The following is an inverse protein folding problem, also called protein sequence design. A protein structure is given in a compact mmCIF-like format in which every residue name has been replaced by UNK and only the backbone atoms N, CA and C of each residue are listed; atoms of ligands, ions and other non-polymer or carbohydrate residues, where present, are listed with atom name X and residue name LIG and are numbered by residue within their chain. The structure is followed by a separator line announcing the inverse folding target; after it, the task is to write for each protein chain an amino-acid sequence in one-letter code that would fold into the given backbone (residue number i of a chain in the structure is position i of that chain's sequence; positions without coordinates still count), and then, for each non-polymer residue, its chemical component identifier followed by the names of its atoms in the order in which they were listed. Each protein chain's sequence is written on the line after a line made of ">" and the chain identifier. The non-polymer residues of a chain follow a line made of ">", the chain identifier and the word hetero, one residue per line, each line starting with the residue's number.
data_IF_623061627264
#
_entry.id   IF_623061627264
#
_cell.length_a   1.000
_cell.length_b   1.000
_cell.length_c   1.000
_cell.angle_alpha   90.00
_cell.angle_beta   90.00
_cell.angle_gamma   90.00
#
_symmetry.space_group_name_H-M   'P 1'
#
loop_
_entity.id
_entity.type
_entity.pdbx_description
1 polymer ?
#
# COMPACT_ATOMS: atom_id res chain seq x y z
N UNK A 1 14.72 22.91 -43.57
CA UNK A 1 13.54 21.56 -43.95
C UNK A 1 14.71 20.44 -44.43
N UNK A 2 15.49 19.76 -43.57
CA UNK A 2 16.42 18.87 -43.96
C UNK A 2 15.89 17.55 -43.12
N UNK A 3 15.68 16.42 -44.36
CA UNK A 3 14.94 14.96 -43.23
C UNK A 3 16.15 14.30 -43.59
N UNK A 4 16.65 13.63 -42.48
CA UNK A 4 17.50 12.58 -42.18
C UNK A 4 17.11 11.41 -42.01
N UNK A 5 17.19 10.19 -43.27
CA UNK A 5 17.00 8.48 -42.87
C UNK A 5 17.84 8.43 -42.64
N UNK A 6 17.04 7.53 -41.12
CA UNK A 6 17.69 6.70 -40.36
C UNK A 6 17.19 5.26 -41.13
N UNK A 7 17.86 4.26 -41.50
CA UNK A 7 18.00 2.66 -42.08
C UNK A 7 17.88 2.08 -40.02
N UNK A 8 16.56 1.36 -40.22
CA UNK A 8 16.61 0.51 -39.32
C UNK A 8 17.43 -1.12 -39.87
N UNK A 9 18.83 -1.81 -38.80
CA UNK A 9 19.12 -2.74 -39.19
C UNK A 9 18.45 -3.45 -38.19
N UNK A 10 17.78 -4.78 -38.48
CA UNK A 10 17.25 -6.05 -37.34
C UNK A 10 18.30 -6.62 -37.18
N UNK A 11 18.34 -7.14 -35.60
CA UNK A 11 19.14 -8.28 -35.70
C UNK A 11 18.97 -9.77 -35.51
N UNK A 12 19.25 -10.48 -36.97
CA UNK A 12 18.82 -12.21 -37.06
C UNK A 12 20.56 -12.43 -36.23
N UNK A 13 20.83 -13.42 -35.94
CA UNK A 13 22.09 -14.64 -35.73
C UNK A 13 22.45 -13.98 -34.82
N UNK A 14 22.00 -14.58 -33.12
CA UNK A 14 23.00 -15.25 -32.49
C UNK A 14 22.76 -16.82 -32.36
N UNK A 15 23.95 -17.53 -32.80
CA UNK A 15 23.89 -18.76 -32.29
C UNK A 15 24.93 -18.94 -30.65
N UNK A 16 23.85 -20.23 -30.07
CA UNK A 16 24.46 -20.81 -28.66
C UNK A 16 25.80 -21.19 -28.45
N UNK A 17 26.52 -20.67 -27.64
CA UNK A 17 27.78 -21.43 -27.77
C UNK A 17 27.60 -22.87 -26.91
N UNK A 18 28.21 -24.10 -27.66
CA UNK A 18 28.37 -25.19 -27.47
C UNK A 18 29.28 -25.39 -25.94
N UNK A 19 28.24 -26.25 -25.23
CA UNK A 19 28.84 -26.95 -23.83
C UNK A 19 30.10 -27.90 -24.41
N UNK A 20 30.83 -27.88 -23.71
CA UNK A 20 32.29 -28.64 -24.21
C UNK A 20 32.18 -29.97 -22.80
N UNK A 21 31.85 -31.23 -23.33
CA UNK A 21 32.26 -32.31 -22.16
C UNK A 21 33.55 -32.25 -21.86
N UNK A 22 34.50 -32.60 -20.85
CA UNK A 22 35.73 -32.98 -20.55
C UNK A 22 35.59 -33.83 -19.29
N UNK A 23 36.31 -35.23 -20.10
CA UNK A 23 35.73 -36.79 -19.25
C UNK A 23 37.40 -36.67 -18.00
N UNK A 24 36.72 -37.25 -16.89
CA UNK A 24 37.61 -37.36 -15.92
C UNK A 24 39.38 -38.44 -16.34
N UNK A 25 40.57 -37.87 -15.59
CA UNK A 25 41.50 -38.73 -15.94
C UNK A 25 41.84 -38.58 -14.64
N UNK A 26 42.41 -40.24 -13.99
CA UNK A 26 42.36 -40.45 -12.73
C UNK A 26 44.36 -40.01 -12.14
N UNK A 27 44.21 -40.11 -10.96
CA UNK A 27 45.90 -40.22 -9.70
C UNK A 27 46.55 -39.30 -9.24
N UNK A 28 46.53 -39.39 -8.33
CA UNK A 28 47.57 -38.28 -7.53
C UNK A 28 47.10 -38.26 -5.90
N UNK A 29 47.90 -39.05 -5.48
CA UNK A 29 48.01 -39.21 -4.05
C UNK A 29 48.92 -38.58 -3.64
N UNK A 30 48.67 -38.54 -2.11
CA UNK A 30 49.87 -37.46 -0.82
C UNK A 30 49.56 -36.20 -0.51
N UNK A 31 49.03 -36.24 1.10
CA UNK A 31 49.34 -35.24 2.45
C UNK A 31 49.02 -34.52 2.45
N UNK A 32 48.46 -34.41 3.81
CA UNK A 32 48.03 -34.23 4.97
C UNK A 32 48.93 -32.69 5.08
N UNK A 33 48.18 -31.33 5.01
CA UNK A 33 47.91 -30.31 5.82
C UNK A 33 46.85 -29.76 6.32
N UNK A 34 47.21 -29.19 7.51
CA UNK A 34 46.44 -28.51 8.44
C UNK A 34 45.91 -27.36 7.79
N UNK A 35 44.58 -26.96 8.52
CA UNK A 35 43.78 -25.58 7.89
C UNK A 35 44.28 -24.31 8.41
N UNK A 36 44.60 -23.00 7.73
CA UNK A 36 45.00 -21.93 8.14
C UNK A 36 43.61 -21.16 9.80
N UNK A 37 44.33 -20.49 10.13
CA UNK A 37 43.73 -20.21 11.77
C UNK A 37 42.92 -18.74 10.34
N UNK A 38 41.57 -18.86 10.88
CA UNK A 38 40.82 -17.54 10.73
C UNK A 38 41.41 -16.06 11.64
N UNK A 39 41.56 -15.14 11.59
CA UNK A 39 41.57 -13.86 12.05
C UNK A 39 40.41 -13.63 13.00
N UNK A 40 40.59 -13.99 14.26
CA UNK A 40 39.40 -13.53 15.40
C UNK A 40 38.86 -11.96 15.17
N UNK A 41 38.17 -11.48 14.52
CA UNK A 41 37.21 -10.31 14.51
C UNK A 41 37.21 -9.70 15.85
N UNK A 42 38.06 -8.93 16.49
CA UNK A 42 38.04 -8.05 17.37
C UNK A 42 37.54 -7.19 17.88
N UNK A 43 36.57 -6.91 17.35
CA UNK A 43 35.13 -6.23 17.65
C UNK A 43 34.97 -5.49 19.07
N UNK A 44 35.12 -4.30 19.22
CA UNK A 44 35.18 -3.58 21.01
C UNK A 44 33.65 -3.63 20.92
N UNK A 45 33.09 -4.37 22.67
CA UNK A 45 31.72 -4.38 22.65
C UNK A 45 31.49 -2.97 22.66
N UNK A 46 29.94 -3.11 22.39
CA UNK A 46 29.46 -1.69 22.53
C UNK A 46 29.19 -0.19 23.42
N UNK A 47 29.32 0.65 22.98
CA UNK A 47 29.74 1.77 24.55
C UNK A 47 28.87 1.57 25.32
N UNK A 48 28.26 2.43 26.28
CA UNK A 48 27.46 2.58 26.86
C UNK A 48 26.61 3.25 25.89
N UNK A 49 26.76 4.06 25.43
CA UNK A 49 26.00 5.27 24.48
C UNK A 49 25.21 4.22 23.75
N UNK A 50 25.49 2.94 22.84
CA UNK A 50 25.12 2.51 22.10
C UNK A 50 24.11 1.93 22.50
N UNK A 51 24.66 0.81 24.09
CA UNK A 51 23.54 0.13 25.04
C UNK A 51 22.15 1.21 25.99
N UNK A 52 23.01 2.53 25.59
CA UNK A 52 21.21 3.37 25.90
C UNK A 52 20.28 3.71 25.16
N UNK A 53 20.91 3.68 23.75
CA UNK A 53 20.11 4.16 22.66
C UNK A 53 19.11 2.61 22.03
N UNK A 54 19.72 2.00 22.56
CA UNK A 54 18.56 0.51 22.53
C UNK A 54 17.92 0.21 23.53
N UNK A 55 18.03 0.69 25.08
CA UNK A 55 17.22 1.04 26.40
C UNK A 55 15.77 1.87 26.00
N UNK A 56 16.49 2.75 25.34
CA UNK A 56 14.78 3.67 24.84
C UNK A 56 14.11 2.99 23.81
N UNK A 57 14.48 2.05 22.99
CA UNK A 57 13.83 1.99 22.13
C UNK A 57 12.48 0.87 23.10
N UNK A 58 12.98 0.03 23.81
CA UNK A 58 12.17 -0.77 24.80
C UNK A 58 11.64 -0.05 25.81
N UNK A 59 11.58 1.05 26.16
CA UNK A 59 10.84 1.46 26.79
C UNK A 59 9.44 2.46 26.50
N UNK A 60 9.43 2.64 25.18
CA UNK A 60 8.13 3.06 24.93
C UNK A 60 7.38 2.08 24.57
N UNK A 61 7.22 1.04 25.00
CA UNK A 61 6.38 -0.07 24.92
C UNK A 61 5.56 -0.91 26.06
N UNK A 62 6.10 -0.34 27.21
CA UNK A 62 5.92 -1.05 28.21
C UNK A 62 4.23 -0.41 29.58
N UNK A 63 3.24 -0.69 29.21
CA UNK A 63 2.22 -0.35 29.27
C UNK A 63 2.09 -0.98 30.91
N UNK A 64 1.90 -0.32 31.91
CA UNK A 64 1.76 -0.57 33.25
C UNK A 64 -0.10 -1.12 33.65
N UNK A 65 0.65 -2.59 34.14
CA UNK A 65 -1.29 -2.53 34.02
C UNK A 65 -1.33 -2.96 36.40
N UNK A 66 -2.19 -1.57 36.14
CA UNK A 66 -2.30 -1.19 37.70
C UNK A 66 -3.77 -1.10 38.03
N UNK A 67 -4.53 -2.53 38.53
CA UNK A 67 -5.61 -1.83 38.88
C UNK A 67 -6.94 -3.25 38.88
N UNK A 68 -6.47 -4.40 39.63
CA UNK A 68 -7.61 -5.02 39.90
C UNK A 68 -7.36 -5.50 41.62
N UNK A 69 -8.28 -4.69 42.43
CA UNK A 69 -8.56 -5.09 43.76
C UNK A 69 -9.44 -6.16 44.06
N UNK A 70 -9.36 -7.15 45.14
CA UNK A 70 -10.28 -7.80 45.74
C UNK A 70 -10.47 -9.69 45.49
N UNK A 71 -9.43 -9.87 46.56
CA UNK A 71 -10.37 -11.09 47.28
C UNK A 71 -9.19 -11.55 48.05
N UNK A 72 -9.31 -11.33 49.66
CA UNK A 72 -8.71 -12.34 50.75
C UNK A 72 -9.02 -13.85 50.54
N UNK A 73 -8.27 -14.70 51.34
CA UNK A 73 -7.50 -14.62 52.67
C UNK A 73 -6.39 -15.38 53.10
N UNK A 74 -6.27 -15.17 53.78
CA UNK A 74 -5.63 -16.17 54.97
C UNK A 74 -3.83 -16.68 54.94
N UNK A 75 -3.02 -15.96 55.62
CA UNK A 75 -2.36 -16.69 56.67
C UNK A 75 -1.33 -15.97 57.73
N UNK A 76 -1.62 -16.41 58.76
CA UNK A 76 -0.57 -16.04 60.01
C UNK A 76 0.96 -14.79 59.89
N UNK A 77 0.90 -14.24 60.24
CA UNK A 77 2.16 -13.78 61.81
C UNK A 77 3.25 -13.76 61.36
N UNK A 78 3.99 -12.49 61.50
CA UNK A 78 5.72 -12.26 62.83
C UNK A 78 5.72 -11.15 62.68
N UNK A 79 5.98 -10.69 64.10
CA UNK A 79 6.50 -9.70 65.04
C UNK A 79 7.77 -8.88 64.16
N UNK A 80 8.25 -7.76 64.64
CA UNK A 80 7.46 -6.33 65.49
C UNK A 80 9.31 -5.96 64.71
N UNK A 81 9.26 -3.99 65.34
CA UNK A 81 10.24 -2.95 65.55
C UNK A 81 10.80 -2.95 64.35
N UNK A 82 10.59 -1.86 63.55
CA UNK A 82 11.52 -0.49 64.08
C UNK A 82 10.51 0.83 63.10
N UNK A 83 10.73 1.70 63.77
CA UNK A 83 10.65 3.15 63.51
C UNK A 83 11.53 4.51 64.27
N UNK A 84 11.79 5.18 63.76
CA UNK A 84 11.30 6.28 64.15
C UNK A 84 11.32 7.35 63.01
N UNK A 85 10.40 8.31 63.03
CA UNK A 85 10.20 9.81 62.69
C UNK A 85 11.16 10.63 61.85
N UNK A 86 10.94 10.98 60.86
CA UNK A 86 10.52 12.60 61.55
C UNK A 86 8.95 12.91 60.51
N UNK A 87 8.36 13.87 61.28
CA UNK A 87 7.99 15.11 61.54
C UNK A 87 7.63 16.02 59.55
N UNK A 88 6.32 16.07 59.51
CA UNK A 88 6.17 17.64 59.20
C UNK A 88 6.90 18.68 58.39
N UNK A 89 6.20 18.74 56.88
CA UNK A 89 5.93 20.11 56.05
C UNK A 89 4.39 20.42 55.78
N UNK A 90 3.93 21.15 56.49
CA UNK A 90 2.87 22.00 55.89
C UNK A 90 1.84 21.76 54.47
N UNK A 91 0.45 22.20 54.33
CA UNK A 91 -0.17 22.36 53.22
C UNK A 91 -0.25 23.61 52.36
N UNK A 92 -0.52 23.47 51.27
CA UNK A 92 -0.61 24.33 49.85
C UNK A 92 -1.62 23.75 49.59
N UNK A 93 -3.09 24.38 49.20
CA UNK A 93 -4.15 23.68 48.42
C UNK A 93 -4.16 24.66 47.61
N UNK A 94 -4.64 23.82 46.07
CA UNK A 94 -5.01 24.41 44.79
C UNK A 94 -5.61 23.27 43.85
N UNK A 95 -7.48 23.56 44.04
CA UNK A 95 -8.00 23.17 43.21
C UNK A 95 -8.48 21.63 42.51
N UNK A 96 -9.43 21.22 42.37
CA UNK A 96 -10.22 20.43 41.38
C UNK A 96 -10.35 21.30 40.32
N UNK A 97 -10.36 20.63 39.05
CA UNK A 97 -11.55 20.89 37.92
C UNK A 97 -11.38 20.18 36.66
N UNK A 98 -11.64 19.84 36.21
CA UNK A 98 -12.73 19.54 34.87
C UNK A 98 -11.43 18.15 33.90
N UNK A 99 -11.79 17.54 34.04
CA UNK A 99 -12.81 16.31 32.84
C UNK A 99 -13.45 16.51 32.22
N UNK A 100 -13.20 16.92 30.79
CA UNK A 100 -14.66 16.29 29.66
C UNK A 100 -14.18 17.37 28.82
N UNK A 101 -14.56 17.01 27.37
CA UNK A 101 -15.08 16.11 26.80
C UNK A 101 -14.67 16.38 25.38
N UNK A 102 -14.82 15.38 24.20
CA UNK A 102 -14.60 15.20 22.96
C UNK A 102 -14.70 14.06 22.13
N UNK A 103 -15.92 13.85 22.55
CA UNK A 103 -16.38 12.42 21.46
C UNK A 103 -18.35 13.24 21.45
N UNK A 104 -18.41 14.04 20.09
CA UNK A 104 -19.17 13.91 19.05
C UNK A 104 -19.05 14.94 17.76
N UNK A 105 -19.44 14.51 17.18
CA UNK A 105 -19.95 14.70 15.49
C UNK A 105 -20.00 14.15 14.76
N UNK A 106 -20.68 13.67 14.12
CA UNK A 106 -21.70 13.04 12.68
C UNK A 106 -23.13 12.85 13.05
N UNK A 107 -23.87 13.62 13.18
CA UNK A 107 -25.06 13.00 12.71
C UNK A 107 -25.78 14.47 12.00
N UNK A 108 -26.47 14.12 11.22
CA UNK A 108 -27.18 15.58 10.56
C UNK A 108 -26.45 15.81 8.83
N UNK A 109 -27.37 15.81 8.19
CA UNK A 109 -27.80 16.52 7.35
C UNK A 109 -28.63 16.08 6.16
N UNK A 110 -30.07 15.74 6.03
CA UNK A 110 -31.23 15.39 5.21
C UNK A 110 -31.26 16.82 4.22
N UNK A 111 -31.15 17.23 2.98
CA UNK A 111 -31.49 17.82 2.16
C UNK A 111 -32.28 17.51 0.82
N UNK A 112 -33.49 17.72 1.49
CA UNK A 112 -34.63 17.74 0.19
C UNK A 112 -33.68 18.16 -0.95
N UNK A 113 -33.97 17.59 -1.81
CA UNK A 113 -33.98 18.29 -3.54
C UNK A 113 -34.86 17.27 -4.31
N UNK A 114 -36.00 19.17 -4.60
CA UNK A 114 -36.55 19.39 -5.12
C UNK A 114 -36.33 19.28 -6.70
N UNK A 115 -37.71 18.10 -7.00
CA UNK A 115 -37.94 17.71 -8.48
C UNK A 115 -38.03 18.95 -9.67
N UNK A 116 -37.07 19.61 -10.53
CA UNK A 116 -36.97 20.41 -11.88
C UNK A 116 -37.51 19.46 -12.72
N UNK A 117 -38.45 18.87 -13.43
CA UNK A 117 -39.65 18.92 -14.42
C UNK A 117 -38.72 19.17 -15.68
N UNK A 118 -38.61 18.57 -16.93
CA UNK A 118 -37.70 18.54 -17.89
C UNK A 118 -38.37 17.90 -18.98
N UNK A 119 -39.01 18.39 -19.56
CA UNK A 119 -40.06 17.87 -20.92
C UNK A 119 -39.16 18.88 -21.80
N UNK A 120 -38.36 17.93 -23.02
CA UNK A 120 -38.04 18.21 -24.24
C UNK A 120 -38.50 17.60 -25.29
N UNK A 121 -39.36 18.51 -26.06
CA UNK A 121 -40.58 17.66 -26.83
C UNK A 121 -39.33 17.35 -28.34
N UNK A 122 -40.32 16.51 -28.65
CA UNK A 122 -40.20 15.93 -30.89
C UNK A 122 -38.97 16.77 -31.51
N UNK A 123 -38.00 15.81 -31.91
CA UNK A 123 -38.09 16.55 -33.59
C UNK A 123 -37.65 14.91 -34.03
N UNK A 124 -38.55 14.87 -35.34
CA UNK A 124 -38.70 13.88 -35.91
C UNK A 124 -38.55 14.64 -37.47
N UNK A 125 -38.10 14.19 -38.15
CA UNK A 125 -38.01 14.44 -39.60
C UNK A 125 -37.26 13.03 -40.46
N UNK A 126 -38.12 12.38 -41.30
CA UNK A 126 -37.41 11.04 -42.55
C UNK A 126 -37.09 12.02 -43.84
N UNK A 127 -35.74 11.44 -44.36
CA UNK A 127 -35.31 11.12 -45.64
C UNK A 127 -35.01 10.00 -45.91
N UNK A 128 -35.42 9.58 -47.28
CA UNK A 128 -35.80 8.39 -48.23
C UNK A 128 -34.81 8.30 -48.86
N UNK A 129 -34.26 6.94 -48.87
CA UNK A 129 -34.15 5.83 -49.80
C UNK A 129 -33.14 6.00 -51.34
N UNK A 130 -32.75 5.11 -51.22
CA UNK A 130 -31.81 4.33 -52.72
C UNK A 130 -30.45 4.95 -53.30
N UNK A 131 -29.73 3.96 -53.55
CA UNK A 131 -29.78 3.10 -54.63
C UNK A 131 -28.33 2.35 -54.13
N UNK A 132 -28.07 1.05 -54.65
CA UNK A 132 -27.34 -0.36 -55.47
C UNK A 132 -25.70 0.30 -55.25
N UNK A 133 -24.90 -1.03 -54.88
CA UNK A 133 -24.10 -1.70 -55.12
C UNK A 133 -23.36 -3.03 -54.75
N UNK A 134 -22.86 -3.57 -55.73
CA UNK A 134 -22.76 -5.48 -55.79
C UNK A 134 -21.37 -5.58 -54.84
N UNK A 135 -22.01 -7.26 -54.07
CA UNK A 135 -21.38 -8.26 -54.19
C UNK A 135 -19.58 -8.21 -54.16
N UNK A 136 -19.41 -8.25 -53.13
CA UNK A 136 -17.89 -9.08 -52.55
C UNK A 136 -18.12 -10.39 -51.15
N UNK A 137 -18.86 -10.73 -51.01
CA UNK A 137 -18.35 -11.98 -50.00
C UNK A 137 -17.13 -12.21 -49.67
N UNK A 138 -16.58 -11.43 -48.52
CA UNK A 138 -15.42 -11.84 -47.77
C UNK A 138 -16.32 -11.78 -46.54
N UNK A 139 -16.36 -13.49 -46.39
CA UNK A 139 -16.56 -14.14 -45.04
C UNK A 139 -16.19 -13.54 -44.04
N UNK A 140 -16.56 -12.41 -43.32
CA UNK A 140 -16.04 -11.69 -42.13
C UNK A 140 -16.99 -12.73 -41.22
N UNK A 141 -16.76 -13.59 -40.65
CA UNK A 141 -17.36 -13.53 -39.12
C UNK A 141 -17.76 -12.59 -38.10
N UNK A 142 -18.78 -11.92 -38.44
CA UNK A 142 -19.73 -10.83 -38.06
C UNK A 142 -20.33 -11.29 -37.00
N UNK A 143 -19.67 -11.84 -35.78
CA UNK A 143 -20.16 -11.79 -34.74
C UNK A 143 -20.76 -10.48 -34.49
N UNK A 144 -21.69 -10.24 -34.91
CA UNK A 144 -22.06 -8.59 -34.44
C UNK A 144 -23.83 -9.52 -33.26
N UNK A 145 -23.03 -10.12 -32.66
CA UNK A 145 -24.20 -10.05 -31.13
C UNK A 145 -23.99 -9.02 -30.76
N UNK A 146 -25.24 -8.35 -30.78
CA UNK A 146 -25.90 -7.22 -30.14
C UNK A 146 -25.35 -6.86 -28.59
N UNK A 147 -24.30 -6.45 -28.83
CA UNK A 147 -23.34 -6.58 -27.36
C UNK A 147 -23.46 -4.80 -27.17
N UNK A 148 -24.30 -4.52 -26.21
CA UNK A 148 -25.14 -3.62 -25.55
C UNK A 148 -23.62 -2.61 -25.57
N UNK A 149 -22.58 -2.60 -24.86
CA UNK A 149 -20.98 -2.20 -25.00
C UNK A 149 -19.50 -2.77 -24.56
N UNK A 150 -18.89 -2.19 -25.51
CA UNK A 150 -17.28 -2.63 -25.76
C UNK A 150 -16.98 -2.94 -24.38
N UNK A 151 -17.09 -3.30 -23.26
CA UNK A 151 -16.97 -4.04 -22.06
C UNK A 151 -17.76 -4.37 -21.95
N UNK A 152 -18.62 -4.74 -22.44
CA UNK A 152 -19.88 -6.27 -22.18
C UNK A 152 -18.98 -7.11 -22.71
N UNK A 153 -19.59 -8.34 -21.23
CA UNK A 153 -18.74 -10.19 -21.12
C UNK A 153 -19.95 -11.09 -21.10
N UNK A 154 -20.40 -11.65 -22.27
CA UNK A 154 -20.98 -12.75 -21.92
C UNK A 154 -20.39 -13.81 -20.77
N UNK A 155 -21.47 -14.87 -20.71
CA UNK A 155 -20.82 -15.80 -19.18
C UNK A 155 -19.72 -16.33 -19.71
N UNK A 156 -20.13 -17.18 -20.94
CA UNK A 156 -19.30 -17.82 -21.71
C UNK A 156 -17.93 -17.28 -22.10
N UNK A 157 -17.88 -16.07 -22.17
CA UNK A 157 -16.70 -15.40 -22.82
C UNK A 157 -15.63 -16.07 -21.33
N UNK A 158 -14.45 -15.93 -22.45
CA UNK A 158 -13.00 -16.53 -21.29
C UNK A 158 -12.58 -15.76 -20.23
N UNK A 159 -12.67 -14.31 -20.56
CA UNK A 159 -11.72 -13.05 -19.92
C UNK A 159 -13.43 -13.28 -18.68
N UNK A 160 -14.57 -13.40 -18.45
CA UNK A 160 -15.44 -13.52 -17.77
C UNK A 160 -15.19 -14.71 -16.70
N UNK A 161 -14.89 -16.18 -17.12
CA UNK A 161 -14.45 -17.20 -16.80
C UNK A 161 -13.10 -17.14 -15.72
N UNK A 162 -12.23 -16.57 -16.61
CA UNK A 162 -10.97 -15.99 -15.92
C UNK A 162 -11.29 -15.42 -14.27
N UNK A 163 -11.78 -14.13 -14.24
CA UNK A 163 -12.37 -13.65 -13.10
C UNK A 163 -13.60 -13.62 -12.56
N UNK A 164 -14.71 -14.01 -13.12
CA UNK A 164 -15.94 -14.35 -12.65
C UNK A 164 -16.95 -15.94 -12.28
N UNK A 165 -17.27 -15.89 -11.38
CA UNK A 165 -18.57 -16.93 -11.73
C UNK A 165 -19.91 -17.05 -11.49
N UNK A 166 -20.74 -17.25 -11.82
CA UNK A 166 -22.34 -17.25 -12.14
C UNK A 166 -22.84 -17.69 -10.36
N UNK A 167 -23.35 -17.29 -9.37
CA UNK A 167 -23.81 -17.40 -8.07
C UNK A 167 -25.23 -17.13 -7.98
N UNK A 168 -26.30 -18.04 -8.09
CA UNK A 168 -27.57 -17.64 -8.65
C UNK A 168 -28.02 -16.90 -9.73
N UNK A 169 -27.11 -17.43 -10.70
CA UNK A 169 -27.38 -16.15 -11.92
C UNK A 169 -26.57 -14.76 -11.86
N UNK A 170 -26.19 -14.30 -10.64
CA UNK A 170 -25.43 -13.24 -10.33
C UNK A 170 -23.86 -13.01 -10.70
N UNK A 171 -23.48 -12.70 -11.06
CA UNK A 171 -21.69 -12.28 -11.80
C UNK A 171 -21.01 -12.14 -10.13
N UNK A 172 -20.43 -13.27 -9.61
CA UNK A 172 -19.62 -12.84 -8.29
C UNK A 172 -18.29 -13.21 -8.68
N UNK A 173 -17.31 -11.90 -8.59
CA UNK A 173 -15.83 -11.93 -8.85
C UNK A 173 -14.93 -13.35 -7.85
N UNK A 174 -14.35 -14.00 -8.39
CA UNK A 174 -13.27 -14.62 -8.10
C UNK A 174 -12.73 -14.37 -6.74
N UNK A 175 -12.08 -13.24 -6.82
CA UNK A 175 -11.58 -12.43 -5.64
C UNK A 175 -12.20 -11.14 -6.27
N UNK A 176 -12.60 -9.90 -4.60
CA UNK A 176 -13.02 -9.16 -4.73
C UNK A 176 -11.34 -7.78 -4.99
N UNK A 177 -10.69 -8.20 -4.86
CA UNK A 177 -9.35 -7.30 -5.12
C UNK A 177 -8.45 -7.90 -6.31
N UNK A 178 -8.89 -8.71 -7.08
CA UNK A 178 -8.48 -9.15 -8.53
C UNK A 178 -8.05 -8.19 -9.23
N UNK A 179 -7.04 -8.63 -9.79
CA UNK A 179 -6.11 -7.16 -10.87
C UNK A 179 -5.99 -8.49 -12.13
N UNK A 180 -6.16 -7.71 -12.71
CA UNK A 180 -5.46 -8.25 -14.49
C UNK A 180 -4.38 -8.14 -14.69
N UNK A 181 -3.64 -8.72 -15.32
CA UNK A 181 -2.32 -8.99 -16.05
C UNK A 181 -1.54 -7.81 -15.65
N UNK A 182 -2.23 -6.70 -16.15
CA UNK A 182 -1.49 -5.50 -15.89
C UNK A 182 -1.54 -4.45 -14.79
N UNK A 183 -2.46 -5.37 -13.48
CA UNK A 183 -2.16 -5.31 -12.16
C UNK A 183 -3.33 -3.94 -11.96
N UNK A 184 -4.31 -4.12 -13.12
CA UNK A 184 -5.61 -3.20 -13.13
C UNK A 184 -6.79 -3.66 -12.06
N UNK A 185 -7.39 -3.33 -11.53
CA UNK A 185 -8.52 -4.10 -10.73
C UNK A 185 -9.78 -4.00 -11.88
N UNK A 186 -9.91 -5.70 -11.51
CA UNK A 186 -10.84 -6.18 -12.78
C UNK A 186 -12.38 -5.67 -11.92
N UNK A 187 -13.31 -4.92 -12.73
CA UNK A 187 -14.38 -4.46 -12.59
C UNK A 187 -15.40 -5.02 -11.81
N UNK A 188 -16.85 -4.55 -11.04
CA UNK A 188 -17.44 -5.43 -10.84
C UNK A 188 -18.52 -5.21 -12.07
N UNK A 189 -18.99 -6.47 -12.08
CA UNK A 189 -19.99 -6.30 -12.95
C UNK A 189 -21.44 -6.88 -12.66
N UNK A 190 -22.61 -6.44 -13.29
CA UNK A 190 -24.44 -6.48 -13.31
C UNK A 190 -24.59 -7.20 -14.45
N UNK A 191 -25.45 -8.27 -14.22
CA UNK A 191 -26.19 -8.72 -15.15
C UNK A 191 -26.77 -7.93 -15.75
N UNK A 192 -26.95 -7.90 -17.69
CA UNK A 192 -27.99 -7.07 -18.39
C UNK A 192 -28.59 -7.94 -19.86
N UNK A 193 -29.40 -7.71 -20.35
CA UNK A 193 -30.26 -7.87 -21.16
C UNK A 193 -29.33 -8.66 -21.91
N UNK A 194 -30.36 -9.94 -22.39
CA UNK A 194 -29.35 -11.03 -23.51
C UNK A 194 -28.46 -11.76 -22.71
N UNK A 195 -28.22 -12.36 -21.58
CA UNK A 195 -27.18 -12.70 -21.08
C UNK A 195 -25.73 -11.68 -20.92
N UNK A 196 -25.66 -10.75 -21.54
CA UNK A 196 -24.55 -10.37 -21.39
C UNK A 196 -25.02 -9.40 -19.64
N UNK A 197 -23.24 -9.64 -19.36
CA UNK A 197 -22.83 -8.62 -18.26
C UNK A 197 -21.91 -7.54 -18.29
N UNK A 198 -22.39 -6.57 -17.61
CA UNK A 198 -21.29 -4.74 -17.98
C UNK A 198 -21.12 -4.83 -16.74
N UNK A 199 -20.03 -3.76 -16.66
CA UNK A 199 -19.38 -3.18 -15.25
C UNK A 199 -20.00 -2.38 -14.33
N UNK A 200 -20.41 -2.48 -13.49
CA UNK A 200 -20.89 -1.33 -12.35
C UNK A 200 -19.74 -0.42 -12.49
N UNK A 201 -20.46 1.02 -12.78
CA UNK A 201 -20.01 1.92 -12.40
C UNK A 201 -19.65 2.21 -10.62
N UNK A 202 -18.69 1.93 -10.22
CA UNK A 202 -18.64 1.95 -8.96
C UNK A 202 -19.34 3.30 -7.77
N UNK A 203 -19.70 4.72 -8.66
CA UNK A 203 -19.37 5.70 -8.26
C UNK A 203 -17.97 6.08 -7.34
N UNK A 204 -16.79 5.40 -7.35
CA UNK A 204 -15.78 5.47 -6.99
C UNK A 204 -14.74 5.55 -7.95
N UNK A 205 -13.78 7.03 -8.13
CA UNK A 205 -12.81 7.20 -8.59
C UNK A 205 -11.86 6.78 -8.60
N UNK A 206 -11.50 5.68 -9.43
CA UNK A 206 -9.87 4.59 -9.34
C UNK A 206 -9.25 4.95 -9.67
N UNK A 207 -8.02 4.38 -9.01
CA UNK A 207 -6.68 4.98 -9.27
C UNK A 207 -6.20 4.30 -10.78
N UNK A 208 -5.22 5.26 -11.59
CA UNK A 208 -4.87 4.67 -12.92
C UNK A 208 -3.06 4.29 -12.61
N UNK A 209 -2.54 3.78 -13.50
CA UNK A 209 -0.89 3.90 -13.67
C UNK A 209 -0.21 4.15 -14.47
N UNK A 210 0.83 4.93 -14.56
CA UNK A 210 1.77 4.67 -15.85
C UNK A 210 2.46 3.76 -15.34
N UNK A 211 2.55 3.44 -16.95
CA UNK A 211 3.33 1.94 -17.76
C UNK A 211 2.47 0.53 -16.93
N UNK A 212 4.02 -0.30 -16.87
CA UNK A 212 3.57 -1.33 -16.13
C UNK A 212 4.09 -1.40 -14.74
N UNK A 213 3.57 -2.79 -14.19
CA UNK A 213 4.51 -2.72 -12.87
C UNK A 213 5.68 -3.63 -13.07
N UNK A 214 6.55 -2.77 -11.97
CA UNK A 214 7.78 -2.97 -12.23
C UNK A 214 8.37 -3.84 -10.17
N UNK A 215 9.21 -4.44 -10.58
CA UNK A 215 9.82 -5.55 -9.19
C UNK A 215 10.99 -5.15 -9.04
N UNK A 216 11.53 -4.94 -8.00
CA UNK A 216 12.61 -5.53 -6.99
C UNK A 216 13.05 -6.25 -6.26
N UNK A 217 14.02 -7.01 -6.61
CA UNK A 217 14.42 -8.32 -5.74
C UNK A 217 15.00 -7.93 -4.76
N UNK A 218 15.03 -8.29 -3.82
CA UNK A 218 15.63 -7.93 -2.14
C UNK A 218 17.51 -8.68 -2.13
N UNK A 219 18.37 -8.18 -1.68
CA UNK A 219 19.33 -8.91 -1.36
C UNK A 219 19.63 -9.31 -0.21
N UNK A 220 20.79 -10.44 -0.04
CA UNK A 220 20.40 -11.09 1.22
C UNK A 220 20.46 -10.13 2.53
N UNK A 221 20.94 -8.83 2.28
CA UNK A 221 21.57 -7.68 3.57
C UNK A 221 20.58 -7.77 3.66
N UNK A 222 19.29 -7.40 2.96
CA UNK A 222 17.36 -6.58 2.65
C UNK A 222 16.85 -7.92 3.16
N UNK A 223 16.91 -9.08 3.20
CA UNK A 223 16.18 -9.96 3.56
C UNK A 223 16.56 -9.83 5.08
N UNK A 224 18.07 -10.11 5.63
CA UNK A 224 18.35 -9.73 6.90
C UNK A 224 17.28 -8.73 7.74
N UNK A 225 17.62 -7.10 6.86
CA UNK A 225 17.04 -6.27 7.48
C UNK A 225 15.42 -6.26 7.81
N UNK A 226 15.03 -6.80 7.04
CA UNK A 226 13.67 -6.77 6.76
C UNK A 226 12.99 -8.10 7.68
N UNK A 227 13.80 -9.03 8.48
CA UNK A 227 13.26 -10.64 8.85
C UNK A 227 12.74 -10.45 10.19
N UNK A 228 13.01 -8.97 11.28
CA UNK A 228 11.94 -9.17 12.47
C UNK A 228 10.83 -8.72 12.11
N UNK A 229 10.33 -7.60 11.00
CA UNK A 229 9.44 -6.82 10.52
C UNK A 229 8.55 -8.25 10.30
N UNK A 230 9.03 -8.87 9.40
CA UNK A 230 7.83 -10.10 8.29
C UNK A 230 7.55 -10.87 9.99
N UNK A 231 8.49 -11.59 10.51
CA UNK A 231 8.38 -12.31 11.95
C UNK A 231 7.41 -11.96 12.89
N UNK A 232 7.70 -10.77 13.18
CA UNK A 232 6.44 -10.06 13.82
C UNK A 232 5.04 -9.72 13.37
N UNK A 233 4.94 -9.90 12.28
CA UNK A 233 3.86 -9.67 10.98
C UNK A 233 3.25 -11.08 10.62
N UNK A 234 4.46 -12.02 10.56
CA UNK A 234 3.59 -13.45 10.72
C UNK A 234 3.30 -13.63 12.24
N UNK A 235 3.89 -13.57 13.14
CA UNK A 235 3.10 -14.06 14.50
C UNK A 235 2.21 -13.14 14.88
N UNK A 236 1.54 -11.88 14.32
CA UNK A 236 0.86 -11.16 14.60
C UNK A 236 -1.17 -11.80 13.80
N UNK A 237 -0.69 -12.37 12.90
CA UNK A 237 -1.36 -13.78 11.57
C UNK A 237 -1.86 -14.62 12.50
N UNK A 238 -0.56 -15.19 12.91
CA UNK A 238 -0.95 -16.52 13.78
C UNK A 238 -2.34 -16.54 15.13
N UNK A 239 -1.75 -15.12 15.41
CA UNK A 239 -2.44 -15.12 16.70
C UNK A 239 -3.87 -14.38 16.27
N UNK A 240 -4.21 -13.78 14.88
CA UNK A 240 -5.40 -13.36 14.29
C UNK A 240 -6.14 -14.52 14.47
N UNK A 241 -5.76 -15.56 13.16
CA UNK A 241 -6.02 -17.28 13.40
C UNK A 241 -6.57 -17.54 14.16
N UNK A 242 -5.73 -17.78 15.19
CA UNK A 242 -5.66 -18.72 16.82
C UNK A 242 -7.52 -17.74 17.43
N UNK A 243 -7.00 -16.49 17.93
CA UNK A 243 -8.44 -15.92 18.02
C UNK A 243 -9.58 -16.06 17.51
N UNK A 244 -9.61 -15.92 15.70
CA UNK A 244 -10.42 -16.62 15.09
C UNK A 244 -11.37 -18.10 15.26
N UNK A 245 -10.65 -18.54 15.58
CA UNK A 245 -11.08 -20.36 16.05
C UNK A 245 -11.08 -20.67 16.90
N UNK A 246 -11.30 -19.45 17.83
CA UNK A 246 -11.70 -19.59 19.54
C UNK A 246 -13.21 -19.60 19.61
N UNK A 247 -14.00 -20.64 19.70
CA UNK A 247 -15.55 -20.47 20.10
C UNK A 247 -16.07 -19.79 21.01
N UNK A 248 -15.12 -19.46 22.03
CA UNK A 248 -15.33 -18.13 23.24
C UNK A 248 -14.73 -16.70 23.09
N UNK A 249 -14.38 -16.44 22.11
CA UNK A 249 -13.79 -14.84 21.36
C UNK A 249 -14.49 -13.79 21.18
N UNK A 250 -14.26 -12.73 22.18
CA UNK A 250 -14.67 -11.67 22.13
C UNK A 250 -14.99 -10.90 20.86
N UNK A 251 -15.90 -9.90 20.60
CA UNK A 251 -15.58 -8.50 19.90
C UNK A 251 -14.15 -7.88 19.84
N UNK A 252 -14.06 -7.56 21.47
CA UNK A 252 -12.50 -6.39 21.65
C UNK A 252 -11.68 -7.47 21.51
N UNK A 253 -11.24 -8.69 21.56
CA UNK A 253 -9.89 -9.75 21.41
C UNK A 253 -10.05 -9.76 19.64
N UNK A 254 -10.88 -10.15 19.14
CA UNK A 254 -11.02 -9.97 17.88
C UNK A 254 -10.35 -8.60 17.05
N UNK A 255 -10.39 -7.22 17.30
CA UNK A 255 -10.55 -6.35 17.24
C UNK A 255 -9.42 -5.88 17.31
N UNK A 256 -9.03 -6.23 18.45
CA UNK A 256 -7.28 -6.11 18.96
C UNK A 256 -6.29 -6.74 18.14
N UNK A 257 -6.67 -7.89 17.64
CA UNK A 257 -5.98 -8.96 16.77
C UNK A 257 -5.96 -8.37 15.33
N UNK A 258 -6.75 -8.01 14.87
CA UNK A 258 -6.92 -7.45 13.33
C UNK A 258 -6.18 -5.74 13.49
N UNK A 259 -6.07 -5.37 14.59
CA UNK A 259 -5.68 -3.90 15.11
C UNK A 259 -3.74 -4.32 14.90
N UNK A 260 -3.75 -5.20 15.89
CA UNK A 260 -2.46 -5.61 15.43
C UNK A 260 -1.90 -6.23 14.23
N UNK A 261 -2.29 -6.86 13.59
CA UNK A 261 -2.21 -7.33 12.03
C UNK A 261 -1.82 -5.71 11.07
N UNK A 262 -2.84 -4.98 11.29
CA UNK A 262 -2.58 -3.95 10.47
C UNK A 262 -1.86 -3.10 10.72
N UNK A 263 -1.02 -2.65 12.10
CA UNK A 263 -0.04 -2.18 12.72
C UNK A 263 1.18 -3.09 11.84
N UNK A 264 1.65 -4.18 12.30
CA UNK A 264 2.66 -4.56 11.57
C UNK A 264 2.66 -4.87 10.07
N UNK A 265 1.72 -5.10 9.41
CA UNK A 265 1.25 -4.73 8.09
C UNK A 265 2.00 -3.49 7.38
N UNK A 266 1.52 -2.51 8.00
CA UNK A 266 1.89 -1.36 8.17
C UNK A 266 3.41 -0.65 8.14
N UNK A 267 4.14 -1.63 9.01
CA UNK A 267 5.18 -1.13 9.47
C UNK A 267 5.84 -2.13 8.23
N UNK A 268 5.90 -3.29 7.69
CA UNK A 268 6.67 -3.61 6.33
C UNK A 268 6.59 -2.89 5.48
N UNK A 269 5.40 -2.44 5.11
CA UNK A 269 4.56 -1.36 4.42
C UNK A 269 5.62 -0.02 3.76
N UNK A 270 5.90 0.16 5.33
CA UNK A 270 6.60 1.80 5.27
C UNK A 270 8.22 1.54 5.34
N UNK A 271 8.79 0.17 5.79
CA UNK A 271 9.89 0.03 5.54
C UNK A 271 10.28 -0.45 4.00
N UNK A 272 9.03 -1.39 3.24
CA UNK A 272 9.46 -1.39 1.69
C UNK A 272 9.05 -0.30 1.06
N UNK A 273 8.72 1.06 1.24
CA UNK A 273 8.64 2.13 0.63
C UNK A 273 9.54 3.02 1.01
N UNK A 274 10.24 2.83 1.89
CA UNK A 274 11.06 3.85 2.08
C UNK A 274 12.89 2.97 1.37
N UNK A 275 12.68 1.73 1.35
CA UNK A 275 13.97 0.85 0.65
C UNK A 275 13.62 1.25 -0.88
N UNK A 276 11.99 1.36 -1.44
CA UNK A 276 11.68 1.84 -2.54
C UNK A 276 12.31 3.08 -3.28
N UNK A 277 12.41 3.96 -2.07
CA UNK A 277 12.82 5.33 -2.69
C UNK A 277 14.25 5.62 -2.41
N UNK A 278 15.04 4.42 -1.80
CA UNK A 278 16.66 4.47 -1.61
C UNK A 278 16.93 3.87 -2.76
N UNK A 279 16.51 2.98 -3.72
CA UNK A 279 16.60 2.06 -4.99
C UNK A 279 16.43 2.75 -6.49
N UNK A 280 15.23 3.43 -6.45
CA UNK A 280 14.77 3.83 -7.08
C UNK A 280 15.19 5.37 -7.75
N UNK A 281 15.55 6.55 -6.68
CA UNK A 281 15.77 7.49 -6.75
C UNK A 281 17.39 8.15 -6.32
N UNK A 282 18.02 6.72 -4.98
CA UNK A 282 19.28 6.97 -5.17
C UNK A 282 20.83 6.47 -5.82
N UNK A 283 21.57 7.48 -5.42
CA UNK A 283 22.70 7.54 -6.76
C UNK A 283 23.73 8.76 -6.21
N UNK A 284 25.16 8.48 -6.91
CA UNK A 284 26.32 9.36 -6.58
C UNK A 284 25.27 10.89 -6.56
N UNK A 285 25.67 11.79 -5.61
CA UNK A 285 25.36 12.81 -5.90
C UNK A 285 24.22 13.38 -5.60
N UNK A 286 22.81 12.47 -5.40
CA UNK A 286 21.52 12.56 -5.12
C UNK A 286 21.00 12.57 -3.30
N UNK A 287 20.47 13.74 -2.87
CA UNK A 287 19.78 13.61 -1.82
C UNK A 287 18.73 13.68 -1.60
N UNK A 288 18.22 12.34 -0.59
CA UNK A 288 16.96 11.85 -0.30
C UNK A 288 16.82 12.29 1.12
N UNK A 289 15.55 13.29 1.33
CA UNK A 289 15.16 13.84 2.32
C UNK A 289 13.56 13.11 2.89
N UNK A 290 13.28 12.79 3.85
CA UNK A 290 11.86 12.68 4.75
C UNK A 290 11.33 14.10 4.55
N UNK A 291 9.84 13.98 4.15
CA UNK A 291 9.26 15.49 4.55
C UNK A 291 8.09 15.15 5.63
N UNK A 292 7.96 13.63 5.95
CA UNK A 292 7.22 12.84 6.72
C UNK A 292 7.99 12.74 8.46
N UNK A 293 7.37 12.82 9.84
CA UNK A 293 7.66 12.39 10.79
C UNK A 293 7.84 11.08 10.80
N UNK A 294 9.32 10.67 11.33
CA UNK A 294 9.39 9.18 11.03
C UNK A 294 9.05 8.78 12.61
N UNK A 295 8.59 9.09 13.65
CA UNK A 295 8.26 8.96 14.87
C UNK A 295 7.06 8.06 15.09
N UNK A 296 6.22 8.47 13.82
CA UNK A 296 5.20 8.08 13.77
C UNK A 296 3.58 9.00 13.77
N UNK A 297 4.01 9.95 14.16
CA UNK A 297 3.40 11.59 14.53
C UNK A 297 1.83 11.59 13.56
N UNK A 298 2.62 11.50 12.23
CA UNK A 298 2.29 11.84 11.05
C UNK A 298 1.94 10.40 10.48
N UNK A 299 0.89 9.70 10.74
CA UNK A 299 0.57 9.13 9.94
C UNK A 299 -1.22 8.16 10.40
N UNK A 300 -1.91 7.57 9.67
CA UNK A 300 -3.06 7.81 9.38
C UNK A 300 -3.92 8.43 8.43
N UNK A 301 -5.35 8.64 8.90
CA UNK A 301 -6.21 9.12 7.64
C UNK A 301 -5.81 10.94 7.81
N UNK A 302 -5.52 11.26 6.81
CA UNK A 302 -5.24 12.74 7.06
C UNK A 302 -3.75 12.75 6.35
N UNK A 303 -3.08 12.10 6.50
CA UNK A 303 -1.53 11.63 5.74
C UNK A 303 -1.12 11.09 5.27
N UNK A 304 -0.41 11.24 4.36
CA UNK A 304 0.25 10.41 3.14
C UNK A 304 0.96 9.25 3.67
N UNK A 305 1.24 7.88 3.35
CA UNK A 305 2.25 7.12 4.25
C UNK A 305 3.59 7.69 4.01
N UNK A 306 4.22 8.02 3.03
CA UNK A 306 5.87 9.25 3.32
C UNK A 306 5.74 10.15 2.24
N UNK A 307 6.49 10.97 2.54
CA UNK A 307 6.57 12.48 2.04
C UNK A 307 8.24 12.40 1.80
N UNK A 308 8.91 12.58 0.36
CA UNK A 308 10.30 12.58 0.27
C UNK A 308 10.30 13.79 -0.59
N UNK A 309 11.31 14.50 -0.32
CA UNK A 309 12.28 15.45 -1.26
C UNK A 309 13.82 14.57 -1.66
N UNK A 310 13.65 14.73 -3.31
CA UNK A 310 14.89 13.94 -3.84
C UNK A 310 15.27 15.02 -4.61
N UNK A 311 16.70 15.44 -4.28
CA UNK A 311 17.69 16.33 -4.88
C UNK A 311 18.78 15.86 -5.72
N UNK A 312 18.61 15.65 -7.59
CA UNK A 312 19.71 15.26 -8.43
C UNK A 312 20.97 15.96 -7.79
N UNK A 313 21.95 15.29 -8.68
CA UNK A 313 23.02 15.80 -8.22
C UNK A 313 23.37 17.16 -9.31
N UNK A 314 22.00 17.70 -9.75
CA UNK A 314 22.15 18.92 -10.62
C UNK A 314 21.51 20.11 -10.02
N UNK A 315 20.61 19.57 -8.48
CA UNK A 315 20.28 20.60 -7.87
C UNK A 315 18.52 20.93 -8.01
N UNK A 316 18.14 20.09 -8.89
CA UNK A 316 16.78 19.98 -9.38
C UNK A 316 16.11 18.84 -8.00
N UNK A 317 15.15 19.16 -7.06
CA UNK A 317 14.21 18.77 -6.60
C UNK A 317 12.90 18.34 -7.52
N UNK A 318 13.13 17.04 -6.93
CA UNK A 318 11.19 16.47 -7.05
C UNK A 318 11.05 15.92 -5.77
N UNK A 319 9.72 15.73 -5.58
CA UNK A 319 8.78 15.17 -4.48
C UNK A 319 7.99 14.10 -4.59
N UNK A 320 8.29 13.03 -3.73
CA UNK A 320 8.18 11.99 -3.90
C UNK A 320 7.05 11.32 -2.94
N UNK A 321 5.88 10.48 -3.51
CA UNK A 321 4.57 10.45 -2.34
C UNK A 321 4.76 9.16 -2.40
N UNK A 322 4.61 8.59 -1.25
CA UNK A 322 4.35 6.76 -1.47
C UNK A 322 3.47 6.28 -0.74
N UNK A 323 2.68 5.55 -1.30
CA UNK A 323 1.61 4.93 -0.65
C UNK A 323 2.22 3.48 -0.44
N UNK A 324 2.25 2.84 0.51
CA UNK A 324 2.78 1.63 1.20
C UNK A 324 1.87 0.71 1.69
N UNK A 325 2.14 -0.76 1.45
CA UNK A 325 1.33 -1.82 1.36
C UNK A 325 2.22 -2.85 1.54
N UNK A 326 1.57 -4.05 2.71
CA UNK A 326 1.94 -4.92 2.65
C UNK A 326 2.22 -6.06 2.12
N UNK A 327 1.56 -6.51 1.10
CA UNK A 327 0.97 -7.23 0.00
C UNK A 327 0.07 -6.73 -1.01
N UNK A 328 -1.01 -7.69 -1.20
CA UNK A 328 -1.91 -7.39 -1.97
C UNK A 328 -3.17 -6.60 -0.91
N UNK A 329 -3.07 -5.75 -0.40
CA UNK A 329 -4.57 -4.81 0.18
C UNK A 329 -4.79 -4.36 -0.62
N UNK A 330 -5.80 -4.11 -0.35
CA UNK A 330 -6.56 -2.80 -1.73
C UNK A 330 -6.18 -1.13 -1.60
N UNK A 331 -6.56 -0.59 -2.46
CA UNK A 331 -6.29 0.92 -2.12
C UNK A 331 -7.02 1.18 -1.12
N UNK A 332 -6.70 2.65 -0.68
CA UNK A 332 -7.91 3.45 0.68
C UNK A 332 -8.27 3.80 -0.56
N UNK A 333 -9.80 4.09 -0.20
CA UNK A 333 -10.76 5.00 -0.57
C UNK A 333 -11.04 6.33 0.20
N UNK A 334 -11.77 7.35 0.18
CA UNK A 334 -11.99 8.56 0.66
C UNK A 334 -12.87 9.00 0.07
N UNK A 335 -14.35 9.96 0.77
CA UNK A 335 -15.20 10.66 0.08
C UNK A 335 -14.00 12.10 0.03
N UNK A 336 -14.17 12.96 -0.82
CA UNK A 336 -13.74 13.66 -1.73
C UNK A 336 -14.60 14.88 -2.06
N UNK A 337 -15.80 15.64 -1.22
CA UNK A 337 -16.70 15.95 -1.17
C UNK A 337 -17.85 14.89 -2.17
N UNK A 338 -18.39 14.79 -2.99
CA UNK A 338 -19.20 14.68 -3.80
C UNK A 338 -18.74 12.87 -4.42
N UNK A 339 -17.41 13.07 -4.48
CA UNK A 339 -16.86 12.25 -5.13
C UNK A 339 -16.14 10.81 -4.05
N UNK A 340 -16.33 9.67 -4.45
CA UNK A 340 -15.60 8.81 -3.43
C UNK A 340 -13.87 8.24 -4.32
N UNK A 341 -12.93 8.67 -3.85
CA UNK A 341 -11.87 8.75 -4.71
C UNK A 341 -11.14 7.56 -3.79
N UNK A 342 -10.28 7.22 -4.89
CA UNK A 342 -9.19 5.82 -3.98
C UNK A 342 -7.73 6.64 -4.49
N UNK A 343 -7.12 6.67 -3.45
CA UNK A 343 -5.34 6.30 -3.36
C UNK A 343 -4.83 6.77 -4.66
N UNK A 344 -4.20 7.60 -5.17
CA UNK A 344 -3.77 7.68 -6.70
C UNK A 344 -4.45 8.54 -7.62
N UNK A 345 -5.61 8.98 -7.26
CA UNK A 345 -6.44 10.12 -7.93
C UNK A 345 -5.96 11.26 -7.72
N UNK A 346 -6.46 12.34 -8.25
CA UNK A 346 -5.99 13.64 -7.83
C UNK A 346 -7.37 14.35 -6.62
N UNK A 347 -8.38 13.66 -6.91
CA UNK A 347 -9.35 14.32 -5.64
C UNK A 347 -8.91 13.68 -4.32
N UNK A 348 -7.96 12.43 -4.40
CA UNK A 348 -7.82 12.07 -3.21
C UNK A 348 -6.60 12.58 -2.56
N UNK A 349 -5.96 12.76 -3.74
CA UNK A 349 -4.30 13.53 -3.26
C UNK A 349 -4.72 15.05 -2.82
N UNK A 350 -5.36 15.90 -3.24
CA UNK A 350 -6.20 16.81 -2.60
C UNK A 350 -6.59 17.15 -1.71
N UNK A 351 -7.46 15.79 -1.20
CA UNK A 351 -8.33 16.20 -0.02
C UNK A 351 -7.48 15.49 1.25
N UNK A 352 -5.93 15.20 0.85
CA UNK A 352 -5.26 14.32 1.77
C UNK A 352 -4.52 15.76 1.92
N UNK A 353 -3.92 16.44 1.17
CA UNK A 353 -3.62 17.74 1.23
C UNK A 353 -4.25 18.91 2.01
N UNK A 354 -5.08 19.09 1.78
CA UNK A 354 -6.09 19.70 2.29
C UNK A 354 -6.33 19.34 4.09
N UNK A 355 -6.12 18.08 4.16
CA UNK A 355 -6.03 17.83 5.95
C UNK A 355 -5.07 17.65 6.45
N UNK A 356 -4.06 18.04 5.53
CA UNK A 356 -2.59 17.98 6.19
C UNK A 356 -2.46 19.57 6.30
N UNK A 357 -2.88 20.53 5.05
CA UNK A 357 -2.49 21.96 5.62
C UNK A 357 -3.27 22.18 6.56
N UNK A 358 -4.99 21.58 6.69
CA UNK A 358 -5.74 22.51 8.13
C UNK A 358 -4.50 21.54 9.47
N UNK A 359 -4.00 20.80 9.40
CA UNK A 359 -3.23 19.84 10.86
C UNK A 359 -2.03 20.67 11.01
N UNK A 360 -1.19 21.80 9.78
CA UNK A 360 -0.61 22.33 9.59
C UNK A 360 -0.49 23.53 9.94
N UNK A 361 -1.54 24.13 10.24
CA UNK A 361 -1.89 25.33 10.51
C UNK A 361 -1.03 26.03 11.77
N UNK A 362 -1.01 25.25 12.73
CA UNK A 362 -0.47 25.37 13.72
C UNK A 362 1.42 26.12 13.40
N UNK A 363 1.84 25.60 12.44
CA UNK A 363 3.22 25.34 11.77
C UNK A 363 3.31 26.00 10.57
N UNK A 364 3.12 27.19 10.56
CA UNK A 364 3.57 28.14 9.21
C UNK A 364 4.58 28.09 8.43
N UNK A 365 5.19 27.82 9.34
CA UNK A 365 6.78 27.37 8.10
C UNK A 365 7.06 26.24 7.68
N UNK A 366 5.78 24.98 7.89
CA UNK A 366 5.83 24.05 7.66
C UNK A 366 4.96 23.94 5.71
N UNK A 367 5.83 24.51 4.76
CA UNK A 367 5.51 24.53 3.63
C UNK A 367 5.26 23.55 2.31
N UNK A 368 5.09 22.21 3.14
CA UNK A 368 5.13 21.08 2.44
C UNK A 368 3.80 20.65 1.48
N UNK A 369 2.65 21.62 1.97
CA UNK A 369 1.34 21.35 1.23
C UNK A 369 1.10 22.16 0.16
N UNK A 370 2.26 23.05 0.02
CA UNK A 370 1.96 24.15 -1.39
C UNK A 370 3.14 23.30 -2.10
N UNK A 371 3.99 23.02 -1.35
CA UNK A 371 5.34 22.29 -2.02
C UNK A 371 4.44 21.07 -2.93
N UNK A 372 3.67 20.47 -2.47
CA UNK A 372 3.28 19.13 -3.22
C UNK A 372 2.60 19.71 -4.54
N UNK A 373 1.29 20.84 -4.14
CA UNK A 373 0.57 21.35 -5.00
C UNK A 373 1.29 21.83 -6.56
N UNK A 374 2.80 22.78 -5.96
CA UNK A 374 3.79 23.09 -6.64
C UNK A 374 4.18 21.74 -7.61
N UNK A 375 4.62 21.01 -7.24
CA UNK A 375 5.21 20.23 -7.59
C UNK A 375 4.60 18.98 -8.67
N UNK A 376 3.10 19.10 -8.48
CA UNK A 376 2.50 18.62 -9.13
C UNK A 376 1.89 19.20 -10.55
N UNK A 377 2.01 20.53 -10.10
CA UNK A 377 1.43 21.76 -11.80
C UNK A 377 2.84 21.80 -12.05
N UNK A 378 3.81 21.21 -11.62
CA UNK A 378 4.65 21.66 -12.45
C UNK A 378 5.54 19.88 -13.26
N UNK A 379 4.98 19.27 -12.80
CA UNK A 379 4.99 17.64 -13.25
C UNK A 379 6.78 17.12 -12.69
N UNK A 380 6.92 17.47 -11.80
CA UNK A 380 7.62 17.24 -10.61
C UNK A 380 7.61 16.02 -9.45
N UNK A 381 6.05 15.97 -9.56
CA UNK A 381 5.72 14.83 -8.63
C UNK A 381 5.64 13.61 -8.65
N UNK A 382 6.23 12.93 -8.32
CA UNK A 382 5.69 11.43 -8.51
C UNK A 382 5.20 10.67 -7.30
N UNK A 383 4.00 10.31 -7.47
CA UNK A 383 3.08 9.59 -6.44
C UNK A 383 3.02 7.74 -6.81
N UNK A 384 3.47 7.15 -6.04
CA UNK A 384 3.63 5.97 -6.08
C UNK A 384 3.05 4.92 -5.19
N UNK A 385 2.45 3.92 -6.00
CA UNK A 385 2.36 2.72 -5.06
C UNK A 385 3.14 1.66 -4.86
N UNK A 386 3.88 1.29 -3.48
CA UNK A 386 4.98 0.57 -3.22
C UNK A 386 4.13 -0.93 -2.65
N UNK A 387 4.30 -1.89 -3.15
CA UNK A 387 3.89 -3.29 -2.62
C UNK A 387 4.86 -3.93 -2.07
N UNK A 388 5.19 -4.62 -0.67
CA UNK A 388 6.04 -5.26 -0.25
C UNK A 388 5.57 -6.79 -0.58
N UNK A 389 6.53 -7.58 -1.21
CA UNK A 389 6.55 -8.35 -1.69
C UNK A 389 7.41 -9.51 -0.15
N UNK A 390 6.21 -10.93 -0.30
CA UNK A 390 6.79 -11.89 0.58
C UNK A 390 6.26 -13.05 -0.52
N UNK A 391 7.37 -14.06 0.03
CA UNK A 391 8.01 -15.24 -0.64
C UNK A 391 7.32 -16.46 0.34
N UNK A 392 6.48 -17.30 0.71
CA UNK A 392 6.62 -18.26 1.68
C UNK A 392 7.32 -19.16 1.82
N UNK A 393 7.98 -19.37 2.59
CA UNK A 393 8.96 -19.89 3.10
C UNK A 393 8.99 -21.29 4.37
N UNK A 394 9.96 -22.43 4.25
CA UNK A 394 9.93 -23.03 5.61
C UNK A 394 9.48 -22.71 7.15
N UNK A 395 9.49 -21.53 7.42
CA UNK A 395 10.00 -21.18 8.74
C UNK A 395 9.01 -19.95 8.90
N UNK A 396 7.60 -20.03 7.57
CA UNK A 396 7.01 -18.63 7.81
C UNK A 396 7.21 -18.31 6.14
N UNK A 397 6.95 -16.61 6.35
CA UNK A 397 7.47 -15.27 5.21
C UNK A 397 8.43 -15.01 5.23
N UNK A 398 9.06 -14.48 4.08
CA UNK A 398 10.42 -13.60 3.88
C UNK A 398 9.91 -12.82 3.07
N UNK A 399 10.75 -11.67 3.08
CA UNK A 399 10.67 -10.58 2.64
C UNK A 399 11.57 -11.38 1.09
N UNK A 400 10.59 -10.60 0.35
CA UNK A 400 11.65 -10.76 -1.42
C UNK A 400 11.46 -9.35 -2.22
N UNK A 401 11.62 -8.19 -1.57
CA UNK A 401 11.31 -7.40 -2.20
C UNK A 401 10.49 -6.48 -2.36
N UNK A 402 10.22 -5.53 -3.23
CA UNK A 402 8.80 -4.76 -3.57
C UNK A 402 8.19 -4.95 -5.10
N UNK A 403 7.28 -4.48 -5.69
CA UNK A 403 6.81 -4.11 -6.39
C UNK A 403 6.30 -2.93 -6.76
N UNK A 404 6.30 -2.09 -7.53
CA UNK A 404 5.80 -0.50 -7.57
C UNK A 404 5.32 -0.06 -8.90
N UNK A 405 4.15 0.90 -8.57
CA UNK A 405 3.50 1.32 -9.84
C UNK A 405 3.32 2.87 -9.49
N UNK A 406 3.80 4.08 -10.55
CA UNK A 406 3.61 5.13 -10.80
C UNK A 406 1.97 5.79 -10.61
N UNK A 407 1.44 6.43 -9.75
CA UNK A 407 -0.06 7.13 -10.28
C UNK A 407 -0.23 7.91 -11.48
N UNK A 408 -1.19 7.69 -12.15
CA UNK A 408 -1.53 8.62 -13.25
C UNK A 408 -2.92 9.75 -12.75
N UNK A 409 -1.90 10.64 -11.96
CA UNK A 409 -2.89 11.80 -11.30
C UNK A 409 -4.07 12.68 -12.36
N UNK A 410 -3.38 12.16 -13.74
CA UNK A 410 -4.57 13.38 -14.52
C UNK A 410 -5.11 12.62 -15.59
N UNK A 411 -5.31 11.12 -16.02
CA UNK A 411 -5.54 10.35 -16.80
C UNK A 411 -7.31 10.19 -16.58
N UNK A 412 -8.10 10.74 -15.81
CA UNK A 412 -8.95 10.70 -15.83
C UNK A 412 -10.08 11.20 -16.53
N UNK A 413 -10.69 9.91 -17.27
CA UNK A 413 -11.85 10.30 -18.58
C UNK A 413 -11.04 9.76 -19.71
N UNK A 414 -10.02 9.07 -19.92
CA UNK A 414 -9.37 8.79 -21.23
C UNK A 414 -9.33 7.26 -20.81
N UNK A 415 -10.72 6.65 -21.28
CA UNK A 415 -11.09 5.02 -21.91
C UNK A 415 -10.20 5.15 -23.31
N UNK A 416 -9.02 4.52 -22.57
CA UNK A 416 -7.89 4.66 -24.17
C UNK A 416 -8.65 3.32 -24.77
#
# INVERSE_FOLDING_TARGET
>A
MVINERKLVTPKDRVPPTTGLIKPDQSGDLSQSAPPHLPMSSDPPPTKQELASLAVYESAYSINPKGVTGSKPLVKSLTSADLPNPAAVTAGDVAEDMLEAGTAALAGDDAELRSSDWSDEEDSTPLTDEEGRPGGTAEVDQESDDKPYPSALRADDPMFQEHYYLRRGEPVRRDAFAEDADGNRIPQMRAAEGGWYVPVESGVQRASFKGDVERYCATQQEKERFAQIVAERDAALTTLKDVKNDLNVTSRNLKMAYKDVTLKSESLGLASGQLAVEKMYGGEGVEIKPLHATDGSERGAGWFDQIWSVTDAGGKERLVVVECKAGGGPLGTRRAGNVIAEQGTAHYFNSIVNQMDARLESRPEDDRTERLLDARADGTLDYILVRASLRPGSRGSEFNGYSHRTFDLDSFGRTS
#
